data_IF_466595496842
#
_entry.id   IF_466595496842
#
_cell.length_a   1.000
_cell.length_b   1.000
_cell.length_c   1.000
_cell.angle_alpha   90.00
_cell.angle_beta   90.00
_cell.angle_gamma   90.00
#
_symmetry.space_group_name_H-M   'P 1'
#
loop_
_entity.id
_entity.type
_entity.pdbx_description
1 polymer ?
#
# COMPACT_ATOMS: atom_id res chain seq x y z
N UNK A 1 26.16 -6.35 10.71
CA UNK A 1 26.07 -6.46 8.79
C UNK A 1 26.50 -5.29 8.11
N UNK A 2 27.51 -5.93 7.46
CA UNK A 2 28.27 -4.33 6.62
C UNK A 2 26.83 -4.31 5.70
N UNK A 3 26.74 -3.29 5.64
CA UNK A 3 25.75 -2.10 5.42
C UNK A 3 26.35 -1.56 3.85
N UNK A 4 27.48 -2.05 3.38
CA UNK A 4 28.15 -1.59 2.38
C UNK A 4 27.65 -2.19 1.09
N UNK A 5 26.64 -1.28 0.67
CA UNK A 5 26.11 -1.23 -0.94
C UNK A 5 27.26 -0.23 -2.19
N UNK A 6 27.80 -1.24 -3.09
CA UNK A 6 28.90 -0.88 -4.11
C UNK A 6 28.03 0.40 -5.10
N UNK A 7 26.46 0.31 -4.86
CA UNK A 7 25.61 1.25 -5.73
C UNK A 7 24.62 1.97 -5.30
N UNK A 8 24.13 3.31 -5.60
CA UNK A 8 23.30 4.12 -5.62
C UNK A 8 22.11 3.98 -4.84
N UNK A 9 21.39 2.69 -5.14
CA UNK A 9 20.21 2.35 -5.17
C UNK A 9 19.72 2.03 -4.17
N UNK A 10 18.34 2.44 -3.87
CA UNK A 10 17.61 1.95 -2.97
C UNK A 10 17.30 0.84 -2.76
N UNK A 11 17.57 -0.39 -1.87
CA UNK A 11 16.74 -1.53 -1.46
C UNK A 11 15.88 -1.29 -0.59
N UNK A 12 14.60 -1.39 -1.15
CA UNK A 12 13.62 -1.39 -0.21
C UNK A 12 13.21 -2.45 0.57
N UNK A 13 12.50 -2.21 2.34
CA UNK A 13 12.45 -3.44 2.86
C UNK A 13 10.93 -4.04 2.40
N UNK A 14 11.27 -4.99 3.26
CA UNK A 14 9.76 -6.02 3.11
C UNK A 14 8.64 -5.18 3.46
N UNK A 15 8.07 -4.71 3.07
CA UNK A 15 6.77 -3.84 3.48
C UNK A 15 5.53 -4.80 3.12
N UNK A 16 4.41 -4.83 3.75
CA UNK A 16 2.73 -5.26 3.83
C UNK A 16 1.92 -4.52 3.00
N UNK A 17 2.44 -3.40 2.53
CA UNK A 17 1.27 -2.50 1.52
C UNK A 17 0.90 -3.16 -0.28
N UNK A 18 1.78 -3.71 -0.68
CA UNK A 18 1.40 -4.46 -1.96
C UNK A 18 0.36 -5.58 -1.44
N UNK A 19 0.20 -6.18 -0.65
CA UNK A 19 -0.11 -7.31 0.09
C UNK A 19 -1.49 -6.85 0.04
N UNK A 20 -1.79 -5.71 0.88
CA UNK A 20 -3.10 -5.00 1.73
C UNK A 20 -3.66 -3.95 0.68
N UNK A 21 -2.89 -3.46 -0.86
CA UNK A 21 -3.00 -2.77 -1.82
C UNK A 21 -4.04 -4.08 -2.76
N UNK A 22 -3.44 -5.03 -2.61
CA UNK A 22 -4.38 -6.47 -3.68
C UNK A 22 -5.32 -7.01 -2.81
N UNK A 23 -5.95 -6.95 -1.79
CA UNK A 23 -6.78 -7.09 -1.09
C UNK A 23 -7.66 -6.22 -1.34
N UNK A 24 -7.38 -4.84 -0.83
CA UNK A 24 -8.01 -3.69 -0.93
C UNK A 24 -9.11 -3.75 -2.42
N UNK A 25 -8.28 -3.76 -3.21
CA UNK A 25 -8.92 -3.74 -4.63
C UNK A 25 -9.59 -5.09 -4.77
N UNK A 26 -9.03 -6.40 -4.34
CA UNK A 26 -10.47 -7.36 -4.86
C UNK A 26 -11.60 -6.98 -3.86
N UNK A 27 -10.89 -6.61 -2.67
CA UNK A 27 -12.55 -6.39 -1.90
C UNK A 27 -13.58 -5.35 -2.59
N UNK A 28 -13.01 -4.29 -2.77
CA UNK A 28 -13.76 -3.37 -4.05
C UNK A 28 -14.46 -3.21 -4.93
N UNK A 29 -13.75 -4.55 -5.84
CA UNK A 29 -14.80 -4.95 -6.80
C UNK A 29 -15.36 -6.07 -6.23
N UNK A 30 -15.29 -6.84 -5.81
CA UNK A 30 -16.33 -7.98 -4.85
C UNK A 30 -17.30 -6.83 -4.61
N UNK A 31 -17.00 -6.11 -3.38
CA UNK A 31 -17.91 -4.82 -2.97
C UNK A 31 -18.98 -4.42 -4.27
N UNK A 32 -18.16 -3.56 -5.49
CA UNK A 32 -19.23 -3.13 -6.31
C UNK A 32 -20.26 -3.92 -6.89
N UNK A 33 -19.34 -5.69 -7.06
CA UNK A 33 -20.73 -6.70 -7.92
C UNK A 33 -21.63 -6.76 -6.71
N UNK A 34 -21.40 -6.70 -5.20
CA UNK A 34 -22.41 -7.06 -4.36
C UNK A 34 -23.71 -5.94 -3.88
N UNK A 35 -22.72 -4.61 -4.56
CA UNK A 35 -23.60 -3.15 -4.40
C UNK A 35 -24.88 -3.52 -5.77
N UNK A 36 -24.11 -3.92 -7.02
CA UNK A 36 -25.35 -4.33 -7.90
C UNK A 36 -26.31 -4.89 -8.22
N UNK A 37 -25.31 -6.50 -7.27
CA UNK A 37 -26.92 -7.01 -7.54
C UNK A 37 -27.40 -7.59 -6.11
N UNK A 38 -26.71 -7.09 -4.98
CA UNK A 38 -27.80 -7.37 -3.45
C UNK A 38 -28.18 -6.02 -3.07
N UNK A 39 -27.27 -4.78 -3.57
CA UNK A 39 -27.89 -3.18 -3.02
C UNK A 39 -27.45 -3.09 -1.80
N UNK A 40 -26.13 -3.93 -1.59
CA UNK A 40 -25.39 -3.83 0.11
C UNK A 40 -23.99 -3.46 -0.62
N UNK A 41 -23.81 -1.95 0.03
CA UNK A 41 -22.73 -1.48 0.13
C UNK A 41 -21.56 -1.71 1.00
N UNK A 42 -21.97 -2.71 2.37
CA UNK A 42 -21.11 -3.00 3.01
C UNK A 42 -19.53 -3.35 2.85
N UNK A 43 -19.62 -4.29 1.84
CA UNK A 43 -18.08 -4.62 1.24
C UNK A 43 -17.67 -3.86 0.18
N UNK A 44 -18.11 -3.47 -0.20
CA UNK A 44 -17.77 -1.98 -1.46
C UNK A 44 -16.82 -1.03 -0.26
N UNK A 45 -17.72 -0.49 0.69
CA UNK A 45 -17.02 0.57 1.97
C UNK A 45 -15.75 0.01 2.73
N UNK A 46 -15.84 -1.05 2.82
CA UNK A 46 -14.89 -1.80 3.23
C UNK A 46 -13.28 -1.80 2.73
N UNK A 47 -13.45 -2.23 1.18
CA UNK A 47 -12.39 -2.51 0.49
C UNK A 47 -11.65 -0.82 -0.10
N UNK A 48 -13.32 0.25 -0.17
CA UNK A 48 -12.54 1.46 0.09
C UNK A 48 -11.27 1.64 1.08
N UNK A 49 -12.15 1.61 2.48
CA UNK A 49 -11.37 1.67 3.98
C UNK A 49 -9.74 1.46 3.93
N UNK A 50 -9.78 -0.40 3.25
CA UNK A 50 -8.54 -1.01 3.43
C UNK A 50 -7.77 -0.09 2.23
N UNK A 51 -8.20 0.12 1.19
CA UNK A 51 -7.63 0.59 0.39
C UNK A 51 -6.62 2.40 0.33
N UNK A 52 -7.39 3.09 1.00
CA UNK A 52 -7.31 4.32 1.84
C UNK A 52 -6.08 4.27 3.12
N UNK A 53 -6.27 3.38 3.69
CA UNK A 53 -5.22 2.82 4.62
C UNK A 53 -3.98 2.31 4.32
N UNK A 54 -3.83 1.54 2.95
CA UNK A 54 -2.92 1.14 2.76
C UNK A 54 -1.84 2.10 2.00
N UNK A 55 -3.02 3.03 1.30
CA UNK A 55 -2.28 4.07 0.47
C UNK A 55 -1.82 5.16 1.12
N UNK A 56 -2.38 6.03 2.30
CA UNK A 56 -1.69 6.54 3.44
C UNK A 56 -0.54 5.47 4.43
N UNK A 57 -0.69 4.61 4.24
CA UNK A 57 0.62 4.08 4.81
C UNK A 57 1.42 3.91 3.83
N UNK A 58 1.51 3.92 2.75
CA UNK A 58 2.64 3.41 1.74
C UNK A 58 3.30 5.01 1.95
N UNK A 59 2.62 6.15 1.33
CA UNK A 59 3.26 7.30 1.10
C UNK A 59 3.80 7.61 2.24
N UNK A 60 3.37 7.93 3.89
CA UNK A 60 4.10 7.82 4.64
C UNK A 60 5.42 6.76 4.99
N UNK A 61 5.57 5.77 4.12
CA UNK A 61 6.45 4.84 5.01
C UNK A 61 7.62 5.88 3.82
N UNK A 62 7.52 5.54 2.24
CA UNK A 62 8.11 6.32 1.22
C UNK A 62 8.43 7.86 1.58
N UNK A 63 7.72 8.25 2.33
CA UNK A 63 8.24 10.14 3.11
C UNK A 63 8.96 9.64 4.01
N UNK A 64 9.05 8.65 4.73
CA UNK A 64 10.03 8.33 6.00
C UNK A 64 11.60 7.84 5.11
N UNK A 65 11.60 6.88 4.55
CA UNK A 65 12.45 6.67 3.43
C UNK A 65 13.34 7.88 2.78
N UNK A 66 12.69 8.49 2.65
CA UNK A 66 13.32 9.83 1.87
C UNK A 66 13.79 11.06 3.13
N UNK A 67 12.62 11.15 3.57
CA UNK A 67 12.99 12.56 4.44
C UNK A 67 14.03 12.28 5.32
N UNK A 68 13.84 11.05 6.36
CA UNK A 68 14.53 10.36 8.00
C UNK A 68 15.04 10.00 7.57
N UNK A 69 15.31 8.80 6.72
CA UNK A 69 16.73 8.18 6.32
C UNK A 69 17.35 8.10 5.35
N UNK A 70 17.13 9.42 4.11
CA UNK A 70 18.17 9.57 3.18
C UNK A 70 18.23 9.05 2.52
N UNK A 71 17.41 7.79 2.00
CA UNK A 71 17.49 6.61 1.14
C UNK A 71 17.06 6.71 -0.72
N UNK A 72 16.63 8.43 -0.84
CA UNK A 72 16.26 8.65 -2.14
C UNK A 72 17.66 9.51 -2.54
N UNK A 73 18.47 8.71 -3.20
CA UNK A 73 20.11 9.62 -3.68
C UNK A 73 19.39 10.50 -4.65
N UNK A 74 20.09 11.12 -5.43
CA UNK A 74 19.56 12.28 -6.71
C UNK A 74 18.71 12.25 -7.65
#
# INVERSE_FOLDING_TARGET
>A
MSTHSNHPFHLVDYSPWPLTGAIGAMTTVSGMVKWFHQYDMSLFLLGNIITILTVYQWWRDVSREGTYQGLHTY
#
